data_IF_014487956689
#
_entry.id   IF_014487956689
#
_cell.length_a   1.000
_cell.length_b   1.000
_cell.length_c   1.000
_cell.angle_alpha   90.00
_cell.angle_beta   90.00
_cell.angle_gamma   90.00
#
_symmetry.space_group_name_H-M   'P 1'
#
loop_
_entity.id
_entity.type
_entity.pdbx_description
1 polymer ?
#
# COMPACT_ATOMS: atom_id res chain seq x y z
N UNK A 1 3.40 22.31 -2.03
CA UNK A 1 3.67 22.54 -3.34
C UNK A 1 4.11 23.82 -3.73
N UNK A 2 3.61 25.34 -3.24
CA UNK A 2 4.30 26.26 -3.50
C UNK A 2 5.66 26.13 -3.27
N UNK A 3 5.75 26.22 -1.74
CA UNK A 3 7.21 26.45 -1.62
C UNK A 3 8.61 25.09 -2.29
N UNK A 4 7.64 23.90 -2.57
CA UNK A 4 9.21 23.58 -3.69
C UNK A 4 8.95 23.92 -4.89
N UNK A 5 8.03 24.69 -5.66
CA UNK A 5 8.08 25.35 -6.95
C UNK A 5 8.99 26.73 -6.71
N UNK A 6 9.22 27.10 -5.48
CA UNK A 6 9.88 28.15 -5.54
C UNK A 6 11.67 27.77 -5.10
N UNK A 7 11.93 26.64 -4.78
CA UNK A 7 13.20 26.39 -3.56
C UNK A 7 13.90 25.04 -4.34
N UNK A 8 12.82 24.26 -4.85
CA UNK A 8 13.90 23.09 -6.00
C UNK A 8 13.74 23.50 -7.29
N UNK A 9 14.98 24.02 -7.95
CA UNK A 9 15.14 23.94 -9.48
C UNK A 9 15.09 22.41 -9.66
N UNK A 10 13.71 22.37 -11.08
CA UNK A 10 13.90 21.19 -11.43
C UNK A 10 15.68 20.75 -12.42
N UNK A 11 15.64 19.36 -11.93
CA UNK A 11 16.58 18.78 -12.46
C UNK A 11 15.97 17.75 -13.86
N UNK A 12 16.10 18.87 -15.04
CA UNK A 12 15.59 18.58 -16.18
C UNK A 12 17.16 18.27 -16.72
N UNK A 13 16.79 17.15 -17.65
CA UNK A 13 18.13 16.91 -18.65
C UNK A 13 18.03 17.50 -19.53
N UNK A 14 18.77 18.27 -19.66
CA UNK A 14 19.10 19.62 -20.94
C UNK A 14 19.07 18.38 -22.47
N UNK A 15 18.45 18.67 -23.17
CA UNK A 15 18.85 17.61 -24.64
C UNK A 15 17.84 16.09 -24.55
N UNK A 16 17.13 15.89 -23.51
CA UNK A 16 16.54 14.43 -23.28
C UNK A 16 15.48 14.31 -24.91
N UNK A 17 15.64 13.62 -25.95
CA UNK A 17 14.92 13.54 -26.65
C UNK A 17 13.93 12.19 -26.70
N UNK A 18 13.63 11.85 -25.24
CA UNK A 18 13.09 10.50 -24.63
C UNK A 18 11.61 10.50 -24.94
N UNK A 19 11.36 9.28 -26.05
CA UNK A 19 10.51 8.83 -26.58
C UNK A 19 10.17 8.36 -24.94
N UNK A 20 8.56 8.24 -24.84
CA UNK A 20 7.46 7.97 -24.16
C UNK A 20 7.84 5.97 -24.23
N UNK A 21 8.12 5.45 -23.10
CA UNK A 21 7.86 3.65 -23.52
C UNK A 21 6.73 3.48 -22.67
N UNK A 22 5.47 3.77 -24.13
CA UNK A 22 3.94 3.20 -23.52
C UNK A 22 4.18 1.75 -24.11
N UNK A 23 4.81 1.59 -24.62
CA UNK A 23 4.63 -0.67 -24.43
C UNK A 23 5.14 -0.89 -23.09
N UNK A 24 6.18 -0.81 -22.49
CA UNK A 24 6.88 -1.02 -21.60
C UNK A 24 5.95 -0.81 -20.09
N UNK A 25 5.39 1.10 -20.52
CA UNK A 25 4.33 0.52 -19.35
C UNK A 25 2.85 0.21 -19.33
N UNK A 26 2.37 0.08 -20.40
CA UNK A 26 1.59 -0.67 -20.59
C UNK A 26 1.58 -2.57 -20.08
N UNK A 27 2.47 -3.04 -20.33
CA UNK A 27 3.08 -4.33 -20.18
C UNK A 27 3.19 -4.40 -18.37
N UNK A 28 3.96 -3.08 -17.79
CA UNK A 28 3.85 -3.82 -16.49
C UNK A 28 3.03 -3.04 -15.67
N UNK A 29 2.35 -2.26 -16.26
CA UNK A 29 0.43 -1.44 -15.57
C UNK A 29 -0.43 -2.64 -15.33
N UNK A 30 -0.41 -3.48 -16.62
CA UNK A 30 -1.70 -4.22 -16.74
C UNK A 30 -1.06 -5.14 -16.05
N UNK A 31 0.33 -5.65 -16.16
CA UNK A 31 0.77 -7.35 -15.58
C UNK A 31 0.81 -6.94 -13.81
N UNK A 32 0.95 -6.00 -13.31
CA UNK A 32 1.21 -5.43 -12.06
C UNK A 32 -0.86 -4.94 -11.17
N UNK A 33 -1.68 -4.63 -12.78
CA UNK A 33 -2.55 -4.19 -11.83
C UNK A 33 -3.20 -5.40 -12.37
N UNK A 34 -3.63 -6.56 -13.06
CA UNK A 34 -4.04 -8.45 -13.26
C UNK A 34 -3.47 -9.41 -11.71
N UNK A 35 -2.18 -8.87 -11.37
CA UNK A 35 -1.53 -9.44 -10.01
C UNK A 35 -2.99 -8.70 -8.58
N UNK A 36 -2.66 -7.54 -8.81
CA UNK A 36 -2.62 -7.05 -7.54
C UNK A 36 -4.64 -7.03 -7.50
N UNK A 37 -5.31 -6.74 -8.23
CA UNK A 37 -6.32 -6.95 -8.74
C UNK A 37 -6.86 -8.64 -8.14
N UNK A 38 -6.15 -9.82 -8.88
CA UNK A 38 -6.65 -11.28 -8.27
C UNK A 38 -5.90 -11.37 -7.14
N UNK A 39 -5.39 -10.37 -6.50
CA UNK A 39 -4.73 -10.95 -4.64
C UNK A 39 -5.87 -10.10 -3.95
N UNK A 40 -6.41 -8.73 -4.33
CA UNK A 40 -7.23 -8.18 -3.73
C UNK A 40 -8.97 -8.29 -3.41
N UNK A 41 -9.13 -8.92 -4.81
CA UNK A 41 -10.75 -9.44 -5.41
C UNK A 41 -10.55 -10.61 -5.29
N UNK A 42 -9.67 -11.48 -5.06
CA UNK A 42 -9.71 -12.93 -4.90
C UNK A 42 -10.76 -13.89 -4.02
N UNK A 43 -10.86 -12.44 -3.05
CA UNK A 43 -12.09 -12.92 -1.73
C UNK A 43 -13.37 -12.96 -2.43
N UNK A 44 -13.26 -11.74 -3.23
CA UNK A 44 -14.71 -11.05 -3.83
C UNK A 44 -15.31 -12.11 -4.72
N UNK A 45 -14.66 -12.16 -5.85
CA UNK A 45 -15.04 -13.27 -6.76
C UNK A 45 -14.68 -14.76 -6.70
N UNK A 46 -14.08 -14.84 -5.95
CA UNK A 46 -13.24 -16.19 -5.40
C UNK A 46 -12.10 -16.80 -6.02
N UNK A 47 -11.67 -17.23 -5.28
CA UNK A 47 -9.69 -18.10 -6.38
C UNK A 47 -10.06 -18.93 -6.87
N UNK A 48 -11.47 -19.87 -7.28
CA UNK A 48 -11.57 -20.85 -8.44
C UNK A 48 -13.11 -21.08 -8.66
N UNK A 49 -14.07 -20.91 -7.75
CA UNK A 49 -15.42 -21.39 -7.97
C UNK A 49 -15.74 -19.92 -7.72
N UNK A 50 -16.49 -18.65 -8.96
CA UNK A 50 -17.10 -17.85 -9.16
C UNK A 50 -18.14 -17.85 -7.29
N UNK A 51 -17.98 -16.92 -6.86
CA UNK A 51 -18.43 -15.91 -5.44
C UNK A 51 -19.89 -14.60 -6.82
N UNK A 52 -19.26 -14.23 -6.98
CA UNK A 52 -20.13 -13.35 -7.45
C UNK A 52 -19.39 -13.08 -9.52
N UNK A 53 -20.86 -12.15 -9.90
CA UNK A 53 -20.69 -12.03 -11.49
C UNK A 53 -19.85 -10.88 -11.76
N UNK A 54 -18.43 -10.99 -12.14
CA UNK A 54 -17.58 -9.86 -12.53
C UNK A 54 -18.30 -9.21 -14.37
N UNK A 55 -18.39 -7.99 -14.13
CA UNK A 55 -18.68 -7.49 -15.53
C UNK A 55 -17.88 -5.96 -15.95
N UNK A 56 -17.45 -6.03 -16.89
CA UNK A 56 -16.26 -4.53 -16.98
C UNK A 56 -17.11 -4.31 -18.48
N UNK A 57 -17.46 -2.89 -18.14
CA UNK A 57 -18.09 -1.95 -19.58
C UNK A 57 -18.96 -2.99 -20.61
N UNK A 58 -19.67 -3.43 -19.99
CA UNK A 58 -20.60 -4.41 -20.71
C UNK A 58 -20.44 -5.51 -21.05
N UNK A 59 -18.92 -6.15 -21.19
CA UNK A 59 -18.49 -7.23 -20.89
C UNK A 59 -18.48 -7.95 -19.59
N UNK A 60 -19.53 -9.28 -19.69
CA UNK A 60 -19.52 -9.93 -18.52
C UNK A 60 -18.66 -11.46 -18.66
N UNK A 61 -18.06 -11.71 -17.46
CA UNK A 61 -16.76 -12.83 -17.56
C UNK A 61 -18.14 -14.29 -17.70
N UNK A 62 -17.53 -15.39 -19.15
CA UNK A 62 -18.35 -15.72 -20.14
C UNK A 62 -18.19 -17.23 -19.47
N UNK A 63 -17.41 -17.47 -18.01
CA UNK A 63 -17.67 -18.81 -18.19
C UNK A 63 -17.91 -19.02 -16.54
N UNK A 64 -19.01 -19.64 -16.24
CA UNK A 64 -19.85 -19.65 -14.81
C UNK A 64 -19.15 -20.30 -13.87
N UNK A 65 -18.42 -21.60 -14.03
CA UNK A 65 -17.84 -22.58 -13.55
C UNK A 65 -16.23 -22.32 -12.57
N UNK A 66 -15.70 -20.99 -13.25
CA UNK A 66 -14.18 -20.85 -12.97
C UNK A 66 -14.41 -19.25 -13.04
N UNK A 67 -13.56 -19.00 -11.46
CA UNK A 67 -13.83 -17.23 -11.20
C UNK A 67 -12.41 -17.02 -12.22
N UNK A 68 -12.65 -15.48 -12.65
CA UNK A 68 -11.76 -14.59 -13.02
C UNK A 68 -10.06 -14.36 -12.90
N UNK A 69 -10.19 -14.85 -11.15
CA UNK A 69 -9.09 -14.39 -10.40
C UNK A 69 -7.82 -15.45 -11.14
N UNK A 70 -8.15 -16.65 -11.57
CA UNK A 70 -7.05 -17.08 -11.67
C UNK A 70 -6.19 -16.72 -12.99
N UNK A 71 -7.34 -16.38 -13.86
CA UNK A 71 -7.02 -15.78 -15.19
C UNK A 71 -5.88 -14.45 -14.77
N UNK A 72 -6.89 -13.67 -14.24
CA UNK A 72 -6.18 -12.37 -14.06
C UNK A 72 -4.77 -12.72 -13.65
N UNK A 73 -4.48 -13.96 -12.84
CA UNK A 73 -2.97 -13.91 -12.36
C UNK A 73 -1.91 -14.57 -13.23
N UNK A 74 -2.72 -15.26 -13.99
CA UNK A 74 -1.54 -15.98 -15.14
C UNK A 74 -1.89 -14.72 -16.07
N UNK A 75 -2.49 -14.16 -16.46
CA UNK A 75 -2.54 -12.75 -17.60
C UNK A 75 -1.57 -12.25 -17.24
N UNK A 76 -1.56 -11.34 -15.96
CA UNK A 76 -0.77 -10.63 -15.18
C UNK A 76 0.34 -11.14 -15.15
N UNK A 77 0.97 -12.03 -14.74
CA UNK A 77 2.15 -12.89 -14.70
C UNK A 77 2.95 -12.52 -15.89
N UNK A 78 1.82 -13.49 -16.85
CA UNK A 78 2.54 -13.73 -18.63
C UNK A 78 2.98 -12.35 -18.92
N UNK A 79 2.00 -10.96 -18.35
CA UNK A 79 2.46 -9.61 -19.03
C UNK A 79 3.65 -9.01 -18.43
N UNK A 80 4.05 -8.98 -17.28
CA UNK A 80 5.05 -9.18 -16.48
C UNK A 80 6.75 -9.97 -17.01
N UNK A 81 6.32 -11.23 -17.07
CA UNK A 81 7.49 -11.86 -17.49
C UNK A 81 7.93 -11.34 -19.21
N UNK A 82 6.39 -10.60 -20.21
CA UNK A 82 6.72 -9.98 -21.02
C UNK A 82 7.42 -8.53 -20.76
N UNK A 83 7.07 -8.09 -19.78
CA UNK A 83 7.69 -6.65 -19.69
C UNK A 83 9.08 -6.82 -19.31
N UNK A 84 9.10 -7.64 -18.51
CA UNK A 84 10.88 -7.43 -18.12
C UNK A 84 11.71 -8.12 -19.23
N UNK A 85 11.29 -9.36 -20.04
CA UNK A 85 11.97 -9.35 -21.49
C UNK A 85 11.78 -8.25 -22.44
N UNK A 86 10.72 -7.43 -22.21
CA UNK A 86 10.85 -6.25 -23.25
C UNK A 86 11.81 -5.12 -23.31
N UNK A 87 11.81 -4.70 -21.59
CA UNK A 87 12.69 -3.99 -20.94
C UNK A 87 14.06 -3.86 -20.90
N UNK A 88 14.44 -5.47 -20.76
CA UNK A 88 15.99 -6.25 -20.96
C UNK A 88 16.71 -6.10 -22.12
N UNK A 89 15.12 -6.30 -23.42
CA UNK A 89 15.79 -6.18 -24.76
C UNK A 89 15.84 -4.46 -24.74
N UNK A 90 15.50 -3.45 -24.82
CA UNK A 90 15.23 -1.72 -24.62
C UNK A 90 16.91 -1.97 -24.22
N UNK A 91 17.26 -2.26 -22.79
CA UNK A 91 18.44 -1.96 -22.20
C UNK A 91 19.83 -2.44 -23.32
N UNK A 92 19.55 -3.43 -23.47
CA UNK A 92 20.45 -4.13 -24.62
C UNK A 92 20.76 -3.16 -25.72
N UNK A 93 19.82 -2.86 -26.88
CA UNK A 93 19.95 -1.93 -27.18
C UNK A 93 20.54 -0.55 -26.79
N UNK A 94 20.51 -0.08 -25.80
CA UNK A 94 20.96 1.03 -25.41
C UNK A 94 19.86 2.59 -25.40
N UNK A 95 18.71 1.93 -25.40
CA UNK A 95 18.05 3.11 -25.15
C UNK A 95 17.76 3.43 -23.61
N UNK A 96 17.01 4.32 -23.10
CA UNK A 96 16.19 4.57 -22.16
C UNK A 96 14.82 3.86 -21.70
N UNK A 97 15.44 2.67 -20.89
CA UNK A 97 14.04 2.20 -20.60
C UNK A 97 13.48 2.68 -19.42
N UNK A 98 12.13 2.22 -18.71
CA UNK A 98 11.33 2.61 -18.42
C UNK A 98 11.44 1.82 -16.75
N UNK A 99 12.07 0.97 -16.71
CA UNK A 99 12.32 0.09 -15.37
C UNK A 99 14.43 -0.80 -16.08
N UNK A 100 15.41 -0.38 -15.47
CA UNK A 100 16.84 -0.25 -15.35
C UNK A 100 17.26 -1.44 -14.69
N UNK A 101 17.23 -2.87 -15.21
CA UNK A 101 17.50 -3.56 -15.03
C UNK A 101 18.82 -4.07 -14.22
N UNK A 102 19.55 -3.25 -15.46
CA UNK A 102 21.11 -3.28 -14.43
C UNK A 102 21.55 -2.92 -13.09
N UNK A 103 20.73 -2.31 -13.02
CA UNK A 103 20.98 -0.90 -11.11
C UNK A 103 20.97 -2.13 -10.26
N UNK A 104 19.63 -3.55 -10.61
CA UNK A 104 20.08 -4.68 -9.39
C UNK A 104 21.27 -5.34 -9.44
N UNK A 105 22.85 -4.64 -10.52
CA UNK A 105 23.80 -4.81 -9.93
C UNK A 105 24.41 -4.31 -8.44
N UNK A 106 23.77 -2.83 -8.16
CA UNK A 106 24.27 -2.26 -6.92
C UNK A 106 23.85 -2.95 -5.86
N UNK A 107 24.27 -3.41 -4.58
CA UNK A 107 23.72 -3.97 -3.38
C UNK A 107 22.93 -3.23 -2.92
N UNK A 108 23.08 -1.75 -2.83
CA UNK A 108 22.40 -0.68 -2.78
C UNK A 108 20.93 -0.75 -2.84
N UNK A 109 20.91 -0.83 -4.22
CA UNK A 109 19.73 -1.14 -5.01
C UNK A 109 19.11 -2.00 -4.57
N UNK A 110 19.67 -3.17 -5.01
CA UNK A 110 18.69 -4.86 -5.05
C UNK A 110 18.15 -5.08 -3.07
N UNK A 111 18.95 -4.57 -2.26
CA UNK A 111 18.49 -4.95 -0.74
C UNK A 111 17.79 -3.46 -0.49
N UNK A 112 17.80 -2.51 -1.30
CA UNK A 112 17.27 -1.32 -0.33
C UNK A 112 15.67 -1.66 -0.82
N UNK A 113 15.27 -2.04 -2.29
CA UNK A 113 14.40 -2.24 -2.80
C UNK A 113 13.37 -3.71 -1.84
N UNK A 114 13.96 -4.40 -1.51
CA UNK A 114 13.44 -6.04 -0.94
C UNK A 114 13.17 -4.84 0.74
N UNK A 115 13.89 -4.31 1.09
CA UNK A 115 13.85 -3.71 2.45
C UNK A 115 12.57 -2.58 2.09
N UNK A 116 12.68 -2.01 1.22
CA UNK A 116 11.59 -0.69 0.63
C UNK A 116 10.07 -1.43 0.70
N UNK A 117 10.07 -2.49 0.07
CA UNK A 117 9.11 -3.23 -0.58
C UNK A 117 8.34 -3.95 0.72
N UNK A 118 9.41 -4.61 1.62
CA UNK A 118 8.77 -4.81 3.44
C UNK A 118 8.46 -3.90 4.01
N UNK A 119 8.92 -2.92 4.07
CA UNK A 119 8.48 -2.02 4.86
C UNK A 119 7.02 -1.43 4.37
N UNK A 120 6.89 -0.98 2.87
CA UNK A 120 5.67 -0.72 2.72
C UNK A 120 4.55 -1.59 2.77
N UNK A 121 5.07 -2.78 2.65
CA UNK A 121 4.15 -3.88 3.13
C UNK A 121 3.10 -3.57 4.21
N UNK A 122 4.30 -3.87 4.88
CA UNK A 122 3.69 -3.58 6.81
C UNK A 122 3.25 -2.32 6.97
N UNK A 123 3.80 -1.50 6.53
CA UNK A 123 3.04 0.37 6.38
C UNK A 123 1.95 0.42 5.92
N UNK A 124 1.67 0.03 5.13
CA UNK A 124 -0.32 0.09 4.56
C UNK A 124 -1.14 -1.26 5.47
N UNK A 125 -0.59 -2.31 5.36
CA UNK A 125 -1.25 -3.24 5.72
C UNK A 125 -2.00 -2.83 7.35
N UNK A 126 -1.12 -2.13 8.37
CA UNK A 126 -1.73 -1.79 9.21
C UNK A 126 -2.93 -0.83 8.77
N UNK A 127 -2.47 0.42 8.37
CA UNK A 127 -3.24 1.22 8.47
C UNK A 127 -4.43 1.38 7.88
N UNK A 128 -4.48 0.22 6.72
CA UNK A 128 -6.12 -0.29 6.51
C UNK A 128 -6.22 -0.84 7.87
N UNK A 129 -6.21 -1.88 8.08
CA UNK A 129 -6.61 -2.44 9.48
C UNK A 129 -7.17 -1.98 10.29
N UNK A 130 -6.36 -1.06 10.49
CA UNK A 130 -6.65 -0.35 12.36
C UNK A 130 -8.31 0.87 12.14
N UNK A 131 -8.40 1.32 10.59
CA UNK A 131 -9.02 2.05 10.11
C UNK A 131 -10.33 1.46 10.06
N UNK A 132 -10.07 0.05 9.66
CA UNK A 132 -11.28 -0.79 10.04
C UNK A 132 -11.77 -1.58 10.75
N UNK A 133 -11.17 -1.56 11.84
CA UNK A 133 -10.64 -1.89 13.18
C UNK A 133 -11.70 -0.74 13.97
N UNK A 134 -11.46 0.40 13.85
CA UNK A 134 -12.08 1.38 14.73
C UNK A 134 -13.36 1.78 14.17
N UNK A 135 -13.78 2.05 13.08
CA UNK A 135 -14.58 2.15 12.39
C UNK A 135 -16.00 0.91 12.63
N UNK A 136 -15.71 -0.07 11.80
CA UNK A 136 -16.21 -1.29 12.21
C UNK A 136 -16.61 -1.87 13.07
N UNK A 137 -15.92 -1.41 14.52
CA UNK A 137 -16.16 -2.38 15.37
C UNK A 137 -15.71 -1.71 16.95
N UNK A 138 -15.38 -0.53 16.81
CA UNK A 138 -15.46 0.64 18.00
C UNK A 138 -16.47 1.82 17.25
N UNK A 139 -16.90 1.37 16.45
CA UNK A 139 -18.19 2.46 15.75
C UNK A 139 -17.92 3.96 15.39
N UNK A 140 -16.53 4.08 15.89
CA UNK A 140 -15.79 5.45 15.39
C UNK A 140 -16.45 6.13 14.18
N UNK A 141 -16.68 7.56 13.91
CA UNK A 141 -16.97 7.92 12.96
C UNK A 141 -15.77 8.05 11.51
N UNK A 142 -15.34 8.53 11.08
CA UNK A 142 -14.32 8.75 9.36
C UNK A 142 -13.41 10.00 10.40
N UNK A 143 -13.67 11.10 11.40
CA UNK A 143 -13.45 11.93 11.80
C UNK A 143 -12.77 11.43 12.87
N UNK A 144 -12.90 10.65 13.72
CA UNK A 144 -13.10 9.67 15.48
C UNK A 144 -11.63 8.96 14.74
N UNK A 145 -11.68 8.59 13.87
CA UNK A 145 -11.02 7.70 13.56
C UNK A 145 -9.27 8.69 12.92
N UNK A 146 -9.80 9.36 12.17
CA UNK A 146 -8.40 10.46 11.96
C UNK A 146 -8.08 10.69 13.02
N UNK A 147 -8.69 10.98 14.28
CA UNK A 147 -8.00 11.65 15.79
C UNK A 147 -7.04 10.23 16.28
N UNK A 148 -8.34 9.25 16.33
CA UNK A 148 -7.49 8.37 16.86
C UNK A 148 -5.61 7.71 16.03
N UNK A 149 -5.71 8.12 14.74
CA UNK A 149 -4.82 7.54 14.00
C UNK A 149 -3.51 8.82 14.32
N UNK A 150 -3.76 9.96 14.57
CA UNK A 150 -3.25 11.08 15.05
C UNK A 150 -1.51 10.93 14.97
N UNK A 151 -1.47 10.26 16.97
CA UNK A 151 -0.76 10.00 16.66
C UNK A 151 0.71 9.58 15.82
N UNK A 152 0.24 8.32 15.28
CA UNK A 152 1.01 7.94 14.26
C UNK A 152 1.70 8.87 13.53
N UNK A 153 0.79 9.60 13.02
CA UNK A 153 1.21 11.16 12.11
C UNK A 153 2.15 11.72 12.26
N UNK A 154 1.85 12.13 14.00
CA UNK A 154 3.03 13.23 14.59
C UNK A 154 4.21 12.68 14.71
N UNK A 155 3.94 11.19 14.81
CA UNK A 155 5.56 10.77 15.36
C UNK A 155 6.62 10.96 14.29
N UNK A 156 5.96 10.19 12.88
CA UNK A 156 6.81 10.36 11.31
C UNK A 156 6.64 11.51 11.39
N UNK A 157 6.28 13.03 11.32
CA UNK A 157 6.38 13.73 10.70
C UNK A 157 7.26 14.54 11.68
N UNK A 158 7.65 14.71 13.05
CA UNK A 158 8.48 15.26 13.76
C UNK A 158 9.69 14.40 13.70
N UNK A 159 9.78 13.00 13.51
CA UNK A 159 11.17 12.25 13.57
C UNK A 159 11.66 12.00 12.19
N UNK A 160 10.97 12.45 10.89
CA UNK A 160 11.59 12.13 9.56
C UNK A 160 12.65 12.96 9.77
N UNK A 161 12.45 14.55 10.05
CA UNK A 161 13.50 15.52 9.93
C UNK A 161 14.70 15.02 11.06
N UNK A 162 14.56 14.09 12.36
CA UNK A 162 15.95 13.83 13.18
C UNK A 162 16.68 13.35 12.27
N UNK A 163 15.60 12.26 11.74
CA UNK A 163 16.51 10.93 10.79
C UNK A 163 17.28 11.46 9.99
N UNK A 164 16.88 12.52 8.96
CA UNK A 164 17.77 13.33 8.26
C UNK A 164 18.72 13.58 8.45
N UNK A 165 18.84 14.29 9.94
CA UNK A 165 19.80 15.37 10.38
C UNK A 165 21.02 14.36 11.14
N UNK A 166 20.58 13.07 11.70
CA UNK A 166 21.12 11.83 12.04
C UNK A 166 22.15 11.78 11.38
N UNK A 167 21.72 11.19 9.87
CA UNK A 167 22.33 10.89 9.00
C UNK A 167 23.85 11.23 9.04
N UNK A 168 24.30 12.28 8.90
CA UNK A 168 25.60 12.96 8.78
C UNK A 168 26.44 12.13 9.55
N UNK A 169 26.07 11.76 11.07
CA UNK A 169 26.51 10.76 12.48
C UNK A 169 26.79 9.66 12.19
N UNK A 170 25.30 9.20 12.19
CA UNK A 170 25.58 7.37 11.96
C UNK A 170 25.81 6.50 10.74
N UNK A 171 25.96 7.46 9.56
CA UNK A 171 24.78 6.65 8.25
C UNK A 171 23.43 6.57 8.16
N UNK A 172 22.93 6.17 6.71
CA UNK A 172 21.49 6.04 7.11
C UNK A 172 21.16 4.48 7.51
N UNK A 173 22.05 3.45 7.44
CA UNK A 173 21.45 2.20 7.96
C UNK A 173 21.19 1.92 8.96
N UNK A 174 21.68 2.47 10.49
CA UNK A 174 21.81 2.73 12.09
C UNK A 174 19.95 3.17 11.67
N UNK A 175 19.88 4.30 11.19
CA UNK A 175 18.71 4.87 11.74
C UNK A 175 17.20 3.74 10.67
N UNK A 176 17.63 3.49 9.59
CA UNK A 176 16.70 2.62 8.82
C UNK A 176 16.07 1.47 10.06
N UNK A 177 17.71 0.54 10.44
CA UNK A 177 16.99 -0.32 11.57
C UNK A 177 16.37 0.20 12.76
N UNK A 178 17.04 1.14 13.07
CA UNK A 178 16.14 1.82 14.68
C UNK A 178 15.26 1.91 14.26
N UNK A 179 14.76 2.40 13.29
CA UNK A 179 12.74 2.85 12.93
C UNK A 179 12.37 1.45 12.69
N UNK A 180 13.43 0.91 12.00
CA UNK A 180 12.70 -1.13 11.59
C UNK A 180 12.66 -2.00 13.29
N UNK A 181 13.47 -1.56 13.62
CA UNK A 181 12.85 -2.62 15.01
C UNK A 181 12.01 -1.87 16.26
N UNK A 182 11.93 -0.10 16.21
CA UNK A 182 10.91 0.45 16.66
C UNK A 182 9.70 0.21 16.19
N UNK A 183 9.41 0.06 15.03
CA UNK A 183 7.93 -0.40 13.81
C UNK A 183 7.84 -1.76 14.75
N UNK A 184 8.66 -2.99 14.72
CA UNK A 184 8.13 -4.15 15.06
C UNK A 184 7.60 -4.26 16.16
N UNK A 185 8.60 -3.61 17.39
CA UNK A 185 7.99 -3.18 18.39
C UNK A 185 7.18 -2.73 18.89
N UNK A 186 6.54 -1.79 18.34
CA UNK A 186 5.16 -1.13 18.64
C UNK A 186 4.50 -1.64 18.20
N UNK A 187 4.92 -2.47 16.45
CA UNK A 187 3.47 -3.68 16.32
C UNK A 187 2.96 -4.55 17.32
N UNK A 188 4.15 -5.21 17.52
CA UNK A 188 4.35 -6.15 18.44
C UNK A 188 3.72 -6.14 19.85
N UNK A 189 3.82 -4.77 20.24
CA UNK A 189 2.55 -4.02 21.31
C UNK A 189 1.68 -4.39 20.88
N UNK A 190 0.98 -3.25 19.90
CA UNK A 190 -0.14 -3.04 19.42
C UNK A 190 -1.06 -4.78 19.45
N UNK A 191 -0.36 -5.01 18.75
CA UNK A 191 -1.00 -6.78 18.43
C UNK A 191 -0.89 -6.99 19.88
N UNK A 192 -0.42 -7.09 20.84
CA UNK A 192 -1.06 -7.87 22.12
C UNK A 192 -2.05 -7.09 22.94
N UNK A 193 -1.88 -5.87 22.75
CA UNK A 193 -3.07 -5.35 23.71
C UNK A 193 -4.20 -4.90 22.82
N UNK A 194 -4.65 -5.27 21.43
CA UNK A 194 -5.46 -5.28 20.58
C UNK A 194 -6.83 -6.03 21.19
N UNK A 195 -7.71 -6.01 21.61
CA UNK A 195 -8.71 -6.44 22.74
C UNK A 195 -10.18 -5.79 22.61
N UNK A 196 -11.63 -6.09 22.51
CA UNK A 196 -12.54 -5.56 22.20
C UNK A 196 -12.88 -4.37 23.59
N UNK A 197 -12.12 -4.65 24.46
CA UNK A 197 -12.46 -3.45 25.61
C UNK A 197 -11.20 -2.52 25.54
N UNK A 198 -10.20 -2.69 24.55
CA UNK A 198 -8.94 -1.69 24.00
C UNK A 198 -9.77 -0.12 24.03
N UNK A 199 -9.44 0.93 24.64
CA UNK A 199 -10.05 2.36 24.48
C UNK A 199 -8.99 2.77 23.47
N UNK A 200 -9.47 3.77 23.30
CA UNK A 200 -8.79 5.32 22.02
C UNK A 200 -7.53 5.70 22.57
N UNK A 201 -7.45 5.44 23.99
CA UNK A 201 -6.17 6.34 24.63
C UNK A 201 -5.05 5.15 24.80
N UNK A 202 -5.29 3.60 24.71
CA UNK A 202 -4.54 2.72 24.41
C UNK A 202 -4.05 2.46 23.53
N UNK A 203 -4.57 3.17 22.53
CA UNK A 203 -3.94 3.13 21.04
C UNK A 203 -3.17 4.29 21.18
N UNK A 204 -2.57 5.45 21.47
CA UNK A 204 -1.87 6.33 21.30
C UNK A 204 -0.36 6.14 21.52
N UNK A 205 0.04 5.74 22.31
CA UNK A 205 1.54 5.26 22.98
C UNK A 205 2.30 4.58 21.69
N UNK A 206 1.55 3.21 21.69
CA UNK A 206 1.97 2.54 20.37
C UNK A 206 2.04 2.73 18.88
N UNK A 207 0.81 3.57 18.39
CA UNK A 207 0.90 4.18 16.98
C UNK A 207 2.07 5.38 17.67
N UNK A 208 2.16 6.36 18.71
CA UNK A 208 3.20 7.26 18.16
C UNK A 208 4.92 6.91 18.21
N UNK A 209 5.11 5.76 18.86
CA UNK A 209 6.18 4.52 18.93
C UNK A 209 6.21 4.43 17.27
N UNK A 210 5.16 3.93 16.71
CA UNK A 210 5.39 3.25 15.77
C UNK A 210 5.24 4.15 14.29
N UNK A 211 4.77 5.86 14.25
CA UNK A 211 5.11 6.68 13.43
C UNK A 211 6.36 7.25 13.72
N UNK A 212 7.16 7.23 14.50
CA UNK A 212 8.25 7.47 15.33
C UNK A 212 9.31 6.83 14.10
N UNK A 213 8.97 5.27 14.39
CA UNK A 213 9.75 4.10 13.92
C UNK A 213 9.51 4.32 12.15
N UNK A 214 8.57 4.53 11.73
CA UNK A 214 8.38 5.03 10.09
C UNK A 214 9.28 6.55 9.95
N UNK A 215 9.08 7.28 10.53
CA UNK A 215 9.79 8.70 9.96
C UNK A 215 11.27 8.02 10.16
N UNK A 216 11.78 7.49 10.66
CA UNK A 216 13.03 7.16 10.62
C UNK A 216 13.48 6.18 9.52
N UNK A 217 12.93 5.28 9.25
CA UNK A 217 12.91 4.31 8.15
C UNK A 217 12.71 4.75 6.43
N UNK A 218 11.72 5.45 6.75
CA UNK A 218 11.47 6.17 5.40
C UNK A 218 12.36 7.11 5.03
N UNK A 219 12.41 8.09 6.04
CA UNK A 219 13.61 9.52 5.77
C UNK A 219 14.81 8.85 5.16
N UNK A 220 15.66 7.63 5.66
CA UNK A 220 17.12 7.34 4.98
C UNK A 220 17.15 5.89 4.02
N UNK A 221 15.95 5.50 4.21
CA UNK A 221 15.91 4.22 2.77
C UNK A 221 16.16 4.30 1.36
N UNK A 222 15.44 5.93 0.85
CA UNK A 222 15.94 5.99 -0.41
C UNK A 222 17.11 6.14 -0.95
N UNK A 223 17.39 7.27 0.21
CA UNK A 223 19.18 7.74 0.19
C UNK A 223 20.57 6.68 0.61
N UNK A 224 19.91 5.16 0.96
CA UNK A 224 20.43 4.21 0.96
C UNK A 224 20.25 3.53 -0.66
N UNK A 225 18.81 3.74 -0.87
CA UNK A 225 18.68 2.54 -2.32
C UNK A 225 19.40 3.60 -3.73
N UNK A 226 19.25 4.98 -3.37
CA UNK A 226 20.42 5.94 -4.35
C UNK A 226 22.02 5.34 -4.23
N UNK A 227 22.29 5.39 -3.36
CA UNK A 227 23.66 5.43 -2.91
C UNK A 227 24.80 5.05 -3.33
N UNK A 228 24.56 4.24 -4.16
CA UNK A 228 25.32 3.43 -5.24
C UNK A 228 25.06 3.80 -6.80
N UNK A 229 23.83 4.35 -7.15
CA UNK A 229 23.47 4.23 -8.08
C UNK A 229 23.75 5.65 -8.38
N UNK A 230 24.33 5.68 -10.65
CA UNK A 230 24.94 7.23 -10.96
C UNK A 230 23.78 7.90 -10.97
N UNK A 231 24.57 9.66 -10.74
CA UNK A 231 23.25 9.86 -10.67
C UNK A 231 22.81 10.30 -12.05
N UNK A 232 22.86 10.15 -13.10
CA UNK A 232 22.25 10.42 -14.42
C UNK A 232 20.91 9.03 -14.63
N UNK A 233 20.93 7.84 -13.85
CA UNK A 233 20.27 7.09 -13.77
C UNK A 233 19.58 7.35 -12.44
N UNK A 234 19.43 8.40 -11.94
CA UNK A 234 18.69 8.63 -10.14
C UNK A 234 17.23 8.70 -10.87
N UNK A 235 17.15 9.18 -11.90
CA UNK A 235 15.87 9.34 -11.64
C UNK A 235 15.07 7.67 -12.42
N UNK A 236 15.23 6.84 -12.84
CA UNK A 236 14.68 5.42 -13.19
C UNK A 236 14.69 4.64 -12.23
N UNK A 237 16.12 4.75 -11.10
CA UNK A 237 16.19 4.09 -9.78
C UNK A 237 15.27 4.73 -8.92
N UNK A 238 14.56 6.30 -8.66
CA UNK A 238 13.41 6.61 -8.04
C UNK A 238 11.89 6.49 -8.30
N UNK A 239 11.80 6.26 -9.69
CA UNK A 239 11.33 5.72 -10.21
C UNK A 239 10.64 4.09 -10.08
N UNK A 240 11.51 3.21 -10.23
CA UNK A 240 11.70 1.68 -9.55
C UNK A 240 11.26 1.81 -8.29
N UNK A 241 11.98 2.99 -7.28
CA UNK A 241 11.48 2.58 -5.89
C UNK A 241 10.10 3.15 -5.54
N UNK A 242 9.45 3.70 -6.16
CA UNK A 242 8.27 4.28 -6.37
C UNK A 242 7.26 2.85 -6.71
N UNK A 243 7.52 2.33 -7.80
CA UNK A 243 6.55 1.07 -8.12
C UNK A 243 6.92 0.12 -7.41
N UNK A 244 7.82 -0.31 -6.39
CA UNK A 244 8.48 -1.06 -5.61
C UNK A 244 7.26 -0.63 -4.29
N UNK A 245 7.28 0.66 -4.00
CA UNK A 245 6.38 1.29 -3.05
C UNK A 245 4.76 1.00 -3.18
N UNK A 246 4.43 1.16 -4.41
CA UNK A 246 3.04 0.87 -4.69
C UNK A 246 2.61 -0.75 -4.59
N UNK A 247 3.63 -1.52 -5.14
CA UNK A 247 3.10 -2.87 -5.31
C UNK A 247 3.51 -3.47 -3.83
N UNK A 248 4.66 -2.92 -2.57
CA UNK A 248 4.35 -3.75 -1.17
C UNK A 248 3.01 -2.75 -0.76
N UNK A 249 2.37 -1.93 -0.70
CA UNK A 249 1.13 -1.54 -0.29
C UNK A 249 -0.21 -1.83 -0.69
N UNK A 250 0.23 -2.04 -1.76
CA UNK A 250 -0.85 -3.25 -2.96
C UNK A 250 -1.33 -5.10 -2.61
N UNK A 251 0.14 -5.15 -1.66
CA UNK A 251 0.25 -6.48 -1.79
C UNK A 251 0.04 -6.50 0.04
N UNK A 252 0.37 -5.80 0.72
CA UNK A 252 -0.33 -5.77 1.97
C UNK A 252 -1.71 -5.51 2.10
N UNK A 253 -2.49 -4.77 1.61
CA UNK A 253 -3.66 -4.01 1.62
C UNK A 253 -4.42 -5.98 1.06
N UNK A 254 -4.37 -6.71 0.25
CA UNK A 254 -4.67 -7.74 0.03
C UNK A 254 -4.35 -8.94 0.57
N UNK A 255 -3.13 -8.89 0.96
CA UNK A 255 -2.67 -9.91 2.18
C UNK A 255 -3.83 -9.79 3.45
N UNK A 256 -3.42 -8.45 3.80
CA UNK A 256 -4.56 -7.97 5.28
C UNK A 256 -5.82 -8.60 5.06
N UNK A 257 -6.42 -8.23 4.11
CA UNK A 257 -8.13 -8.16 3.92
C UNK A 257 -8.05 -9.95 3.76
N UNK A 258 -7.45 -10.44 3.43
CA UNK A 258 -7.43 -12.14 3.15
C UNK A 258 -7.32 -12.79 4.56
N UNK A 259 -6.61 -11.80 5.42
CA UNK A 259 -6.02 -12.77 6.75
C UNK A 259 -7.23 -12.17 7.66
N UNK A 260 -7.93 -11.23 7.83
CA UNK A 260 -8.93 -10.09 8.44
C UNK A 260 -10.26 -11.41 7.76
N UNK A 261 -10.86 -11.21 6.82
CA UNK A 261 -12.13 -11.90 6.28
C UNK A 261 -12.07 -13.36 6.62
N UNK A 262 -10.61 -14.26 6.89
CA UNK A 262 -10.32 -15.83 7.06
C UNK A 262 -10.59 -15.82 8.52
N UNK A 263 -10.11 -14.89 9.26
CA UNK A 263 -9.84 -14.86 10.68
C UNK A 263 -11.30 -14.34 10.99
N UNK A 264 -12.28 -13.82 10.78
CA UNK A 264 -13.34 -13.43 11.38
C UNK A 264 -14.27 -14.36 10.80
N UNK A 265 -14.27 -14.78 9.69
CA UNK A 265 -15.17 -15.92 8.88
C UNK A 265 -14.97 -17.58 10.32
N UNK A 266 -14.04 -17.42 10.29
CA UNK A 266 -13.06 -18.71 11.43
C UNK A 266 -14.00 -18.53 12.81
N UNK A 267 -13.56 -17.63 13.08
CA UNK A 267 -13.69 -16.88 14.62
C UNK A 267 -14.99 -16.75 14.73
N UNK A 268 -15.89 -16.39 14.11
CA UNK A 268 -16.98 -15.93 14.17
C UNK A 268 -17.96 -17.50 14.07
N UNK A 269 -17.71 -18.21 13.11
CA UNK A 269 -18.04 -19.73 12.43
C UNK A 269 -17.83 -20.32 14.64
N UNK A 270 -16.48 -20.13 14.72
CA UNK A 270 -16.21 -21.01 15.58
C UNK A 270 -17.50 -20.36 16.80
N UNK A 271 -17.41 -19.15 16.98
CA UNK A 271 -17.78 -19.15 18.27
C UNK A 271 -19.91 -18.83 18.32
N UNK A 272 -20.42 -19.39 17.33
CA UNK A 272 -21.63 -19.55 16.77
C UNK A 272 -21.99 -21.01 17.09
N UNK A 273 -20.92 -21.42 17.12
CA UNK A 273 -21.11 -23.13 17.21
C UNK A 273 -20.82 -23.45 18.48
N UNK A 274 -20.17 -22.67 19.21
CA UNK A 274 -19.98 -22.81 20.54
C UNK A 274 -20.72 -21.96 21.78
N UNK A 275 -21.32 -21.40 21.24
CA UNK A 275 -22.66 -21.05 21.94
C UNK A 275 -23.53 -21.57 22.43
N UNK A 276 -24.01 -21.98 24.02
CA UNK A 276 -24.32 -22.68 24.65
C UNK A 276 -26.18 -22.25 24.44
N UNK A 277 -26.67 -20.81 24.09
CA UNK A 277 -27.65 -19.87 23.79
C UNK A 277 -28.14 -20.94 22.12
N UNK A 278 -27.13 -20.50 21.22
CA UNK A 278 -27.29 -20.94 19.89
C UNK A 278 -27.47 -22.23 19.61
N UNK A 279 -27.19 -23.34 20.67
CA UNK A 279 -26.97 -24.66 20.99
C UNK A 279 -28.42 -25.14 21.83
N UNK A 280 -28.70 -24.75 22.14
CA UNK A 280 -30.02 -25.25 23.06
C UNK A 280 -31.66 -25.37 22.92
N UNK A 281 -31.78 -24.85 21.80
CA UNK A 281 -33.62 -25.53 21.00
C UNK A 281 -33.04 -24.92 19.20
N UNK A 282 -33.77 -26.49 18.93
CA UNK A 282 -34.05 -26.25 17.50
C UNK A 282 -33.81 -25.09 16.56
N UNK A 283 -34.53 -24.26 17.36
CA UNK A 283 -34.85 -22.63 16.19
C UNK A 283 -33.72 -22.15 16.13
N UNK A 284 -32.96 -21.72 17.62
CA UNK A 284 -31.79 -21.40 17.58
C UNK A 284 -30.59 -21.72 17.04
N UNK A 285 -30.64 -23.13 16.89
CA UNK A 285 -29.94 -24.12 15.99
C UNK A 285 -30.34 -23.73 14.51
N UNK A 286 -31.46 -23.23 14.07
CA UNK A 286 -32.01 -23.11 12.52
C UNK A 286 -31.16 -21.81 12.19
N UNK A 287 -31.21 -20.98 12.96
CA UNK A 287 -30.54 -19.27 12.91
C UNK A 287 -29.23 -19.82 12.79
N UNK A 288 -28.88 -20.08 13.79
CA UNK A 288 -27.22 -20.40 13.54
C UNK A 288 -26.39 -20.83 12.30
N UNK A 289 -27.31 -22.23 11.96
CA UNK A 289 -27.01 -22.60 10.84
C UNK A 289 -27.32 -21.20 9.55
N UNK A 290 -28.11 -20.23 9.32
CA UNK A 290 -28.75 -19.45 8.30
C UNK A 290 -27.76 -18.68 8.47
N UNK A 291 -27.03 -18.22 10.00
CA UNK A 291 -25.73 -17.31 9.66
C UNK A 291 -24.60 -17.74 9.10
N UNK A 292 -24.19 -19.02 9.72
CA UNK A 292 -22.82 -19.58 9.43
C UNK A 292 -22.90 -19.43 7.40
N UNK A 293 -24.04 -20.54 7.02
CA UNK A 293 -24.44 -20.02 5.34
C UNK A 293 -23.87 -18.87 4.61
N UNK A 294 -24.62 -18.04 5.88
CA UNK A 294 -24.45 -16.56 5.08
C UNK A 294 -23.66 -15.91 5.28
N UNK A 295 -22.45 -16.05 6.46
CA UNK A 295 -20.93 -16.03 6.53
C UNK A 295 -20.40 -16.69 5.42
N UNK A 296 -20.43 -18.10 4.78
CA UNK A 296 -19.56 -18.83 3.94
C UNK A 296 -19.79 -17.61 2.37
N UNK A 297 -21.34 -17.41 2.32
CA UNK A 297 -21.47 -16.79 0.90
C UNK A 297 -21.24 -15.37 0.96
N UNK A 298 -21.07 -14.87 2.36
CA UNK A 298 -21.16 -13.08 2.54
C UNK A 298 -19.33 -12.77 2.90
N UNK A 299 -18.32 -13.58 2.77
CA UNK A 299 -16.82 -13.73 2.55
C UNK A 299 -16.53 -12.40 1.73
N UNK A 300 -16.79 -12.54 0.62
CA UNK A 300 -16.78 -11.10 0.05
C UNK A 300 -17.11 -9.75 0.03
N UNK A 301 -18.01 -9.54 1.24
CA UNK A 301 -18.52 -8.18 0.93
C UNK A 301 -18.27 -7.67 2.89
N UNK A 302 -16.75 -7.85 3.60
CA UNK A 302 -16.75 -7.34 5.15
C UNK A 302 -16.94 -5.60 5.05
N UNK A 303 -17.90 -4.96 4.91
CA UNK A 303 -18.63 -3.66 5.10
C UNK A 303 -19.13 -3.80 6.37
N UNK A 304 -19.59 -2.57 6.94
CA UNK A 304 -20.07 -2.14 8.08
C UNK A 304 -21.78 -2.43 7.75
N UNK A 305 -22.60 -2.39 6.82
CA UNK A 305 -23.42 -3.23 5.82
C UNK A 305 -24.08 -4.70 6.53
N UNK A 306 -22.70 -5.31 6.69
CA UNK A 306 -22.93 -7.21 6.69
C UNK A 306 -23.56 -7.72 8.08
N UNK A 307 -23.36 -6.60 9.65
CA UNK A 307 -23.66 -7.75 10.52
C UNK A 307 -25.08 -7.27 10.75
N UNK A 308 -26.03 -5.70 10.31
CA UNK A 308 -27.09 -5.62 10.56
C UNK A 308 -27.98 -6.63 9.30
N UNK A 309 -27.75 -7.35 8.32
CA UNK A 309 -28.15 -8.18 7.34
C UNK A 309 -28.03 -9.48 7.60
N UNK A 310 -27.24 -9.80 8.50
CA UNK A 310 -27.43 -11.28 8.71
C UNK A 310 -27.90 -11.79 10.18
N UNK A 311 -28.61 -10.04 10.85
CA UNK A 311 -29.79 -10.64 11.93
C UNK A 311 -30.99 -10.58 11.16
N UNK A 312 -31.49 -11.86 11.01
CA UNK A 312 -32.81 -12.14 10.49
C UNK A 312 -34.04 -11.15 11.09
N UNK A 313 -33.97 -10.37 10.21
CA UNK A 313 -35.47 -9.13 9.96
C UNK A 313 -36.57 -9.74 10.16
N UNK A 314 -36.58 -11.59 9.92
CA UNK A 314 -38.21 -12.32 9.80
C UNK A 314 -37.86 -13.49 10.17
N UNK A 315 -36.96 -13.48 11.36
CA UNK A 315 -37.10 -14.78 12.12
C UNK A 315 -38.83 -14.67 13.08
N UNK A 316 -39.59 -13.61 12.55
CA UNK A 316 -40.88 -14.07 12.69
C UNK A 316 -41.93 -14.45 11.46
N UNK A 317 -41.31 -15.04 10.49
CA UNK A 317 -42.05 -16.00 9.62
C UNK A 317 -42.08 -17.03 9.43
N UNK A 318 -40.87 -18.05 9.98
CA UNK A 318 -40.59 -18.78 10.07
C UNK A 318 -41.51 -19.87 11.32
N UNK A 319 -42.28 -18.66 12.18
CA UNK A 319 -42.84 -19.41 13.09
C UNK A 319 -44.26 -20.03 13.07
N UNK A 320 -44.09 -20.13 11.79
CA UNK A 320 -45.45 -20.47 11.21
C UNK A 320 -45.38 -22.03 10.39
N UNK A 321 -44.06 -22.72 10.21
CA UNK A 321 -44.35 -24.01 9.66
C UNK A 321 -43.86 -24.52 11.29
N UNK A 322 -44.77 -25.07 11.67
CA UNK A 322 -44.97 -25.95 12.98
C UNK A 322 -44.79 -25.79 14.40
N UNK A 323 -45.22 -24.45 14.99
CA UNK A 323 -45.15 -24.65 16.48
C UNK A 323 -45.76 -25.48 16.54
N UNK A 324 -45.23 -26.18 17.48
CA UNK A 324 -46.10 -27.38 18.59
C UNK A 324 -46.20 -26.24 19.46
N UNK A 325 -47.10 -26.70 20.00
CA UNK A 325 -48.00 -26.13 21.18
C UNK A 325 -47.13 -25.82 22.39
N UNK A 326 -46.68 -24.94 22.81
CA UNK A 326 -45.46 -24.98 24.05
C UNK A 326 -44.06 -24.78 24.12
N UNK A 327 -43.72 -24.52 22.97
CA UNK A 327 -42.50 -24.02 22.19
C UNK A 327 -42.09 -23.11 23.10
N UNK A 328 -40.94 -22.66 24.08
CA UNK A 328 -40.91 -21.13 24.44
C UNK A 328 -40.13 -20.04 23.57
N UNK A 329 -40.84 -18.88 22.98
CA UNK A 329 -40.54 -17.63 22.37
C UNK A 329 -39.50 -17.45 22.30
N UNK A 330 -38.75 -17.36 20.61
CA UNK A 330 -38.01 -16.95 20.98
C UNK A 330 -37.11 -15.62 21.95
N UNK A 331 -35.75 -14.92 22.18
CA UNK A 331 -35.40 -14.24 23.38
C UNK A 331 -34.45 -13.35 22.27
N UNK A 332 -34.88 -12.60 21.76
CA UNK A 332 -34.91 -11.72 20.42
C UNK A 332 -33.16 -10.64 21.01
N UNK A 333 -33.69 -10.42 21.95
CA UNK A 333 -32.92 -9.86 22.76
C UNK A 333 -31.78 -10.36 23.09
N UNK A 334 -31.53 -11.45 23.88
CA UNK A 334 -30.74 -11.93 24.22
C UNK A 334 -29.74 -12.63 23.05
N UNK A 335 -30.62 -12.89 22.24
CA UNK A 335 -29.57 -13.56 20.75
C UNK A 335 -29.30 -12.52 20.20
N UNK A 336 -29.73 -11.28 20.12
CA UNK A 336 -28.73 -10.06 19.46
C UNK A 336 -27.68 -9.61 20.10
N UNK A 337 -27.69 -10.00 21.67
CA UNK A 337 -26.44 -9.48 22.27
C UNK A 337 -25.09 -10.41 22.12
N UNK A 338 -25.90 -12.17 22.17
CA UNK A 338 -25.05 -12.88 22.22
C UNK A 338 -23.88 -13.48 20.93
N UNK A 339 -24.72 -12.67 19.43
CA UNK A 339 -24.58 -12.51 18.12
C UNK A 339 -23.85 -11.32 18.22
N UNK A 340 -23.97 -9.95 18.37
CA UNK A 340 -22.70 -8.95 18.85
C UNK A 340 -21.46 -8.97 19.48
N UNK A 341 -22.05 -9.98 20.37
CA UNK A 341 -20.75 -10.13 21.22
C UNK A 341 -20.11 -11.24 20.62
N UNK A 342 -20.14 -12.25 20.05
CA UNK A 342 -19.40 -13.24 18.77
C UNK A 342 -18.63 -12.75 17.45
N UNK A 343 -19.66 -11.81 16.73
CA UNK A 343 -19.10 -11.11 15.47
C UNK A 343 -17.61 -10.13 16.10
N UNK A 344 -18.22 -9.16 18.06
CA UNK A 344 -16.88 -8.36 18.52
C UNK A 344 -15.82 -8.64 18.59
N UNK A 345 -15.87 -10.01 19.13
CA UNK A 345 -14.67 -11.31 19.57
C UNK A 345 -14.04 -11.69 18.39
N UNK A 346 -14.79 -12.21 17.26
CA UNK A 346 -14.92 -12.64 16.02
C UNK A 346 -13.56 -11.34 15.48
N UNK A 347 -13.95 -9.52 15.21
CA UNK A 347 -13.33 -8.81 14.74
C UNK A 347 -12.06 -8.77 15.15
N UNK A 348 -11.91 -8.35 16.49
CA UNK A 348 -10.73 -8.29 17.60
C UNK A 348 -9.99 -9.37 17.46
N UNK A 349 -10.53 -10.21 16.98
CA UNK A 349 -9.34 -11.77 16.88
C UNK A 349 -8.39 -11.55 15.74
N UNK A 350 -9.44 -10.98 14.72
CA UNK A 350 -8.72 -10.69 12.89
C UNK A 350 -8.04 -9.91 13.05
N UNK A 351 -8.19 -8.68 13.72
CA UNK A 351 -7.48 -7.63 13.61
C UNK A 351 -6.22 -7.53 14.44
N UNK A 352 -6.36 -8.44 15.49
CA UNK A 352 -4.67 -9.15 16.22
C UNK A 352 -4.05 -9.70 15.48
N UNK A 353 -4.59 -10.40 14.37
CA UNK A 353 -3.76 -11.64 13.56
C UNK A 353 -3.15 -10.64 12.60
N UNK A 354 -4.33 -9.69 11.91
CA UNK A 354 -3.33 -8.80 11.37
C UNK A 354 -1.83 -8.22 11.89
N UNK A 355 -2.61 -7.94 13.28
CA UNK A 355 -1.37 -6.98 13.67
C UNK A 355 -0.01 -7.92 13.17
N UNK A 356 -0.35 -9.22 14.03
CA UNK A 356 0.86 -10.24 14.26
C UNK A 356 1.66 -10.42 12.40
N UNK A 357 0.50 -10.37 11.50
CA UNK A 357 0.95 -10.31 10.21
C UNK A 357 2.38 -9.48 9.57
N UNK A 358 1.68 -8.07 10.27
CA UNK A 358 2.26 -6.59 9.91
C UNK A 358 3.36 -6.75 10.52
N UNK A 359 3.43 -7.11 12.32
CA UNK A 359 4.31 -6.82 12.73
C UNK A 359 5.83 -8.45 12.11
N UNK A 360 5.44 -9.50 11.61
CA UNK A 360 6.13 -9.96 11.36
C UNK A 360 6.64 -9.99 9.50
N UNK A 361 6.10 -8.70 9.36
CA UNK A 361 7.13 -8.63 7.96
C UNK A 361 7.49 -7.11 7.83
N UNK A 362 7.65 -6.72 8.55
CA UNK A 362 8.58 -5.68 9.52
C UNK A 362 9.42 -5.76 10.09
N UNK A 363 9.47 -7.34 10.68
CA UNK A 363 10.30 -8.04 11.40
C UNK A 363 11.45 -8.58 10.46
N UNK A 364 10.98 -8.84 9.04
CA UNK A 364 11.45 -9.43 8.12
C UNK A 364 12.37 -8.46 7.10
N UNK A 365 11.43 -7.60 7.35
CA UNK A 365 12.64 -6.50 6.99
C UNK A 365 13.22 -5.45 7.64
N UNK A 366 13.28 -5.37 9.01
CA UNK A 366 14.17 -5.25 10.10
C UNK A 366 15.70 -6.01 9.53
N UNK A 367 15.23 -7.61 8.71
CA UNK A 367 16.50 -8.87 9.14
C UNK A 367 16.79 -8.25 7.42
N UNK A 368 15.74 -7.79 6.68
CA UNK A 368 16.65 -7.74 5.25
C UNK A 368 17.50 -6.28 5.12
N UNK A 369 16.97 -5.36 6.26
CA UNK A 369 17.81 -3.87 6.77
C UNK A 369 19.40 -4.60 6.76
N UNK A 370 19.69 -5.63 7.48
CA UNK A 370 21.12 -5.74 8.04
C UNK A 370 22.31 -6.25 6.56
N UNK A 371 21.38 -6.11 5.60
CA UNK A 371 22.03 -6.41 4.17
C UNK A 371 22.32 -5.21 3.85
N UNK A 372 21.99 -4.25 4.25
CA UNK A 372 22.00 -2.85 3.47
C UNK A 372 23.42 -2.26 3.64
N UNK A 373 23.77 -1.63 2.95
CA UNK A 373 25.03 -1.05 3.03
C UNK A 373 25.29 -0.04 3.85
N UNK A 374 25.70 0.71 4.53
CA UNK A 374 26.24 1.75 5.15
C UNK A 374 27.19 3.41 4.97
N UNK A 375 26.37 3.64 3.00
CA UNK A 375 26.29 4.59 3.37
C UNK A 375 26.91 6.08 4.05
N UNK A 376 28.44 6.73 4.14
CA UNK A 376 28.54 8.08 4.70
C UNK A 376 28.87 8.84 3.45
N UNK A 377 27.58 9.92 3.75
CA UNK A 377 27.32 10.83 3.10
C UNK A 377 28.78 12.20 3.68
N UNK A 378 30.05 11.28 2.84
CA UNK A 378 31.11 12.50 3.01
C UNK A 378 30.56 14.13 2.65
N UNK A 379 31.48 14.84 3.32
CA UNK A 379 30.74 15.97 3.68
C UNK A 379 31.10 16.76 1.95
N UNK A 380 30.10 17.55 1.83
CA UNK A 380 30.62 17.77 0.12
C UNK A 380 31.29 18.59 0.25
N UNK A 381 32.34 18.35 -0.97
CA UNK A 381 33.11 19.29 -1.13
C UNK A 381 32.47 20.83 -0.98
N UNK A 382 33.11 21.68 -0.34
CA UNK A 382 32.82 23.14 -0.57
C UNK A 382 32.51 23.47 -2.29
N UNK A 383 31.40 24.38 -2.55
CA UNK A 383 31.29 24.41 -3.65
C UNK A 383 32.06 25.37 -4.46
N UNK A 384 32.67 24.38 -5.34
CA UNK A 384 34.21 24.87 -5.88
C UNK A 384 33.09 26.46 -6.33
N UNK A 385 34.35 27.41 -6.18
CA UNK A 385 33.92 28.32 -6.45
C UNK A 385 33.35 28.27 -7.66
N UNK A 386 32.32 28.84 -7.83
CA UNK A 386 31.39 28.99 -9.07
C UNK A 386 32.86 29.39 -10.39
N UNK A 387 32.74 28.53 -11.89
CA UNK A 387 33.88 28.62 -12.59
C UNK A 387 33.12 30.23 -13.20
N UNK A 388 34.68 31.01 -12.45
CA UNK A 388 34.50 32.09 -12.46
C UNK A 388 34.41 33.09 -13.98
N UNK A 389 33.19 32.88 -14.37
CA UNK A 389 32.39 33.20 -15.61
C UNK A 389 33.51 34.61 -16.07
N UNK A 390 34.30 34.26 -16.83
CA UNK A 390 35.20 35.42 -17.26
C UNK A 390 33.99 36.86 -17.65
N UNK A 391 34.18 38.19 -17.06
CA UNK A 391 33.43 38.96 -17.39
C UNK A 391 32.95 38.95 -18.98
N UNK A 392 31.77 38.35 -19.32
CA UNK A 392 31.96 39.02 -20.53
C UNK A 392 32.25 39.97 -21.57
N UNK A 393 33.43 39.63 -22.59
CA UNK A 393 33.99 40.90 -22.71
C UNK A 393 32.88 41.48 -23.01
N UNK A 394 32.26 42.19 -23.16
CA UNK A 394 31.30 43.35 -23.86
C UNK A 394 31.79 43.36 -25.03
N UNK A 395 31.38 42.74 -25.97
CA UNK A 395 31.84 43.07 -27.43
C UNK A 395 30.89 44.80 -27.44
N UNK A 396 31.38 45.90 -27.54
CA UNK A 396 30.66 46.89 -28.17
C UNK A 396 30.56 46.75 -29.57
N UNK A 397 29.00 46.59 -29.61
CA UNK A 397 28.81 46.24 -31.32
C UNK A 397 28.77 48.03 -31.67
N UNK A 398 30.27 48.13 -32.06
CA UNK A 398 30.48 49.29 -32.69
C UNK A 398 31.43 49.27 -34.04
N UNK A 399 32.19 47.87 -33.81
CA UNK A 399 33.34 47.71 -35.13
C UNK A 399 33.51 46.52 -35.63
N UNK A 400 31.96 45.80 -36.56
CA UNK A 400 32.26 45.02 -36.96
C UNK A 400 30.36 45.27 -37.86
N UNK A 401 29.94 46.39 -38.01
CA UNK A 401 29.41 46.85 -39.21
C UNK A 401 29.51 47.96 -40.33
N UNK A 402 30.17 47.23 -41.31
CA UNK A 402 30.52 48.17 -42.62
C UNK A 402 29.17 48.29 -43.11
N UNK A 403 28.21 49.64 -42.55
CA UNK A 403 27.05 50.23 -43.37
C UNK A 403 27.26 50.05 -44.54
N UNK A 404 27.58 49.83 -45.78
CA UNK A 404 27.71 49.71 -46.94
C UNK A 404 27.56 48.78 -47.60
N UNK A 405 27.06 47.47 -46.30
CA UNK A 405 26.58 46.39 -46.76
C UNK A 405 25.05 45.91 -46.75
N UNK A 406 24.38 46.93 -46.75
CA UNK A 406 22.91 46.90 -46.12
C UNK A 406 22.13 47.31 -47.25
N UNK A 407 22.48 48.02 -48.23
CA UNK A 407 21.64 48.13 -49.21
C UNK A 407 20.90 47.42 -50.40
N UNK A 408 21.41 46.44 -50.18
CA UNK A 408 20.95 45.19 -51.35
C UNK A 408 20.08 43.99 -51.19
N UNK A 409 19.44 44.16 -50.29
CA UNK A 409 18.29 42.88 -50.30
C UNK A 409 16.70 43.79 -50.90
N UNK A 410 16.05 42.83 -52.40
CA UNK A 410 15.12 43.20 -53.13
C UNK A 410 13.85 42.58 -51.66
N UNK A 411 13.33 43.45 -51.35
CA UNK A 411 11.55 43.19 -50.66
C UNK A 411 11.19 42.13 -51.53
N UNK A 412 11.05 40.91 -50.30
CA UNK A 412 10.11 39.38 -51.20
C UNK A 412 8.75 39.98 -49.76
N UNK A 413 7.75 40.34 -50.33
CA UNK A 413 6.57 39.94 -49.48
C UNK A 413 6.12 38.54 -49.14
N UNK A 414 5.38 38.53 -47.41
CA UNK A 414 5.29 37.44 -47.21
C UNK A 414 3.53 36.88 -47.96
N UNK A 415 4.21 35.73 -47.90
CA UNK A 415 2.59 35.28 -48.49
C UNK A 415 1.86 34.65 -47.56
N UNK A 416 0.58 35.48 -47.89
CA UNK A 416 -0.70 35.52 -47.36
C UNK A 416 -1.62 33.62 -46.87
N UNK A 417 -1.21 33.05 -46.08
CA UNK A 417 -2.27 32.13 -46.06
C UNK A 417 -2.22 31.96 -43.98
#
# INVERSE_FOLDING_TARGET
IVGAMLVVSESRKEGATGHLDVPGALLGGLGLGGIIFGLIDGQSYGWWQPKGSFSIFGWAWPFANFSIIPFSLIGGGLLLILFIWYERRLERQGTEPLFEFSLFQYRSYRFGLITLGIITLGEFSLIFALSLFLQSIQGLSAWETGLAILPLALGAFFTAPIGGRLVDRLGAKPIVLSGMVLETTALAWLSSVISVDLTAAGLRLPLLLYGIGIGLATSQINNIVLSDVPVMKSGVASAGSSTIRRVGSSLGIAIVGTVLATTLVNSATTGLQNSQLLSSTPAYTAVREQIIQKLDSSSSTFGQDSLQSLIPQDASQNSNSGQAAGAPSMDMAALGQEITSIFKSANATAVKNVGWVATFFVAMGALSAIMLPNPKFEDKPEPSARPVVPPEETIEVGDVVDEAALESFPSSDPPAW
#
